data_IF_858713775289
#
_entry.id   IF_858713775289
#
_cell.length_a   1.000
_cell.length_b   1.000
_cell.length_c   1.000
_cell.angle_alpha   90.00
_cell.angle_beta   90.00
_cell.angle_gamma   90.00
#
_symmetry.space_group_name_H-M   'P 1'
#
loop_
_entity.id
_entity.type
_entity.pdbx_description
1 polymer ?
#
# COMPACT_ATOMS: atom_id res chain seq x y z
N UNK A 1 -15.86 25.30 -0.08
CA UNK A 1 -15.10 24.82 -1.27
C UNK A 1 -15.73 23.90 -2.54
N UNK A 2 -15.58 23.69 -3.63
CA UNK A 2 -16.68 23.02 -4.87
C UNK A 2 -15.67 21.47 -4.70
N UNK A 3 -16.71 20.45 -5.18
CA UNK A 3 -16.63 19.56 -6.24
C UNK A 3 -16.93 19.46 -7.73
N UNK A 4 -16.41 19.66 -8.28
CA UNK A 4 -16.59 19.82 -9.75
C UNK A 4 -17.55 18.76 -10.76
N UNK A 5 -18.45 18.45 -10.70
CA UNK A 5 -18.88 16.99 -11.81
C UNK A 5 -18.46 17.13 -13.14
N UNK A 6 -18.01 15.98 -13.50
CA UNK A 6 -17.36 15.40 -14.37
C UNK A 6 -18.21 14.64 -15.56
N UNK A 7 -19.15 14.02 -14.97
CA UNK A 7 -20.05 13.02 -15.51
C UNK A 7 -21.48 13.39 -15.00
N UNK A 8 -22.68 13.06 -15.12
CA UNK A 8 -23.79 12.90 -14.69
C UNK A 8 -24.59 11.43 -15.18
N UNK A 9 -25.00 10.57 -14.37
CA UNK A 9 -25.94 9.25 -14.43
C UNK A 9 -27.12 9.38 -14.94
N UNK A 10 -27.48 8.79 -16.05
CA UNK A 10 -28.66 9.41 -17.15
C UNK A 10 -29.54 8.50 -16.14
N UNK A 11 -30.69 9.41 -16.08
CA UNK A 11 -31.99 8.87 -15.00
C UNK A 11 -31.80 9.51 -13.52
N UNK A 12 -30.66 10.31 -13.42
CA UNK A 12 -30.33 10.22 -11.84
C UNK A 12 -31.14 11.70 -11.71
N UNK A 13 -31.29 11.65 -9.87
CA UNK A 13 -31.91 12.74 -10.05
C UNK A 13 -31.04 14.19 -10.15
N UNK A 14 -30.04 14.34 -10.19
CA UNK A 14 -29.04 15.57 -11.11
C UNK A 14 -29.49 15.82 -12.13
N UNK A 15 -29.65 14.68 -13.06
CA UNK A 15 -29.88 15.12 -14.26
C UNK A 15 -31.39 15.52 -14.12
N UNK A 16 -32.33 15.17 -13.45
CA UNK A 16 -33.53 16.21 -13.27
C UNK A 16 -33.66 17.19 -13.07
N UNK A 17 -32.86 17.60 -12.46
CA UNK A 17 -32.35 19.05 -11.82
C UNK A 17 -31.88 20.01 -12.73
N UNK A 18 -31.72 19.22 -13.93
CA UNK A 18 -30.35 19.88 -14.96
C UNK A 18 -28.97 20.21 -14.25
N UNK A 19 -28.32 19.87 -13.58
CA UNK A 19 -27.12 19.94 -13.75
C UNK A 19 -26.51 19.52 -14.52
N UNK A 20 -25.03 19.66 -14.97
CA UNK A 20 -24.44 19.86 -16.23
C UNK A 20 -22.82 19.34 -15.96
N UNK A 21 -21.83 18.09 -16.83
CA UNK A 21 -20.72 18.30 -16.30
C UNK A 21 -19.81 19.88 -16.44
N UNK A 22 -18.79 20.22 -15.45
CA UNK A 22 -18.58 21.34 -15.52
C UNK A 22 -19.15 22.47 -14.29
N UNK A 23 -20.21 21.98 -13.70
CA UNK A 23 -21.10 22.35 -12.43
C UNK A 23 -19.99 22.21 -11.54
N UNK A 24 -20.17 22.93 -10.37
CA UNK A 24 -19.53 23.16 -8.81
C UNK A 24 -20.34 22.61 -7.69
N UNK A 25 -20.31 21.65 -7.38
CA UNK A 25 -21.38 21.50 -6.25
C UNK A 25 -20.89 21.84 -5.03
N UNK A 26 -21.50 23.01 -4.63
CA UNK A 26 -20.88 23.89 -3.40
C UNK A 26 -21.47 23.69 -1.72
N UNK A 27 -22.20 23.39 -1.12
CA UNK A 27 -22.97 22.39 -0.35
C UNK A 27 -24.05 21.74 -0.24
N UNK A 28 -24.74 21.02 0.79
CA UNK A 28 -25.52 20.27 1.30
C UNK A 28 -26.03 20.59 2.50
N UNK A 29 -27.30 20.62 2.25
CA UNK A 29 -27.93 21.43 3.81
C UNK A 29 -26.87 22.36 5.01
N UNK A 30 -26.28 23.61 3.94
CA UNK A 30 -25.62 24.25 4.81
C UNK A 30 -24.18 23.76 4.86
N UNK A 31 -24.02 21.88 4.73
CA UNK A 31 -22.34 21.57 5.07
C UNK A 31 -21.64 21.76 3.81
N UNK A 32 -20.42 22.33 3.68
CA UNK A 32 -19.72 22.35 2.29
C UNK A 32 -19.41 20.90 1.99
N UNK A 33 -18.89 20.65 0.82
CA UNK A 33 -18.50 19.87 -0.17
C UNK A 33 -17.12 20.24 -0.19
N UNK A 34 -16.04 19.04 0.20
CA UNK A 34 -14.85 19.32 0.05
C UNK A 34 -14.33 17.89 -0.67
N UNK A 35 -14.98 16.90 -0.57
CA UNK A 35 -14.76 15.74 -1.21
C UNK A 35 -15.75 15.17 -1.49
N UNK A 36 -15.57 14.08 -2.32
CA UNK A 36 -16.66 12.73 -2.48
C UNK A 36 -17.52 12.43 -1.20
N UNK A 37 -16.41 12.19 -0.28
CA UNK A 37 -17.09 11.67 0.58
C UNK A 37 -18.55 12.25 1.66
N UNK A 38 -17.89 13.68 1.49
CA UNK A 38 -18.88 14.74 2.35
C UNK A 38 -20.11 14.35 1.08
N UNK A 39 -19.75 14.64 -0.13
CA UNK A 39 -21.11 14.47 -1.19
C UNK A 39 -21.86 13.09 -0.80
N UNK A 40 -21.22 12.09 -0.60
CA UNK A 40 -21.78 11.06 -0.72
C UNK A 40 -22.36 10.87 0.76
N UNK A 41 -22.54 11.23 1.51
CA UNK A 41 -22.77 11.30 3.21
C UNK A 41 -23.72 12.11 3.44
N UNK A 42 -23.94 13.51 2.64
CA UNK A 42 -25.08 14.46 2.87
C UNK A 42 -25.89 14.45 1.90
N UNK A 43 -25.66 13.89 0.77
CA UNK A 43 -26.77 13.64 -0.52
C UNK A 43 -27.31 11.73 0.24
N UNK A 44 -26.91 11.26 0.84
CA UNK A 44 -27.46 10.10 1.01
C UNK A 44 -29.04 9.90 2.24
N UNK A 45 -29.55 10.72 1.91
CA UNK A 45 -30.63 11.80 2.09
C UNK A 45 -31.98 11.43 1.52
N UNK A 46 -33.16 11.41 1.88
CA UNK A 46 -34.48 11.11 1.26
C UNK A 46 -34.69 13.04 1.14
N UNK A 47 -34.28 14.00 1.53
CA UNK A 47 -34.76 15.30 1.51
C UNK A 47 -33.22 16.00 2.05
N UNK A 48 -33.21 17.11 0.93
CA UNK A 48 -31.64 18.11 1.83
C UNK A 48 -31.94 19.48 0.27
N UNK A 49 -31.06 20.35 1.32
CA UNK A 49 -31.23 21.29 0.24
C UNK A 49 -29.75 21.69 -0.33
N UNK A 50 -29.77 21.58 -1.88
CA UNK A 50 -28.48 21.64 -2.28
C UNK A 50 -28.12 23.07 -3.17
N UNK A 51 -26.96 23.34 -3.12
CA UNK A 51 -26.75 24.55 -3.72
C UNK A 51 -25.06 24.62 -4.53
N UNK A 52 -25.46 24.88 -5.60
CA UNK A 52 -24.39 24.44 -6.54
C UNK A 52 -23.70 25.89 -7.43
N UNK A 53 -23.02 26.42 -7.94
CA UNK A 53 -22.88 27.11 -9.23
C UNK A 53 -22.74 25.92 -10.01
N UNK A 54 -23.38 26.84 -11.18
CA UNK A 54 -23.69 26.51 -12.55
C UNK A 54 -23.38 27.82 -13.75
N UNK A 55 -23.49 27.32 -14.73
CA UNK A 55 -22.91 28.49 -15.85
C UNK A 55 -23.65 29.59 -15.30
N UNK A 56 -24.93 29.71 -15.34
CA UNK A 56 -25.55 30.98 -15.06
C UNK A 56 -25.66 32.04 -13.85
N UNK A 57 -24.52 31.47 -12.71
CA UNK A 57 -24.51 31.71 -11.30
C UNK A 57 -24.46 30.54 -10.54
N UNK A 58 -24.74 31.20 -9.30
CA UNK A 58 -25.77 29.87 -7.84
C UNK A 58 -26.94 29.86 -8.20
N UNK A 59 -26.94 28.68 -7.93
CA UNK A 59 -28.67 28.24 -8.10
C UNK A 59 -28.65 27.11 -6.51
N UNK A 60 -30.35 26.89 -6.04
CA UNK A 60 -30.20 26.12 -4.94
C UNK A 60 -31.60 25.16 -5.14
N UNK A 61 -31.78 24.24 -5.03
CA UNK A 61 -32.76 23.56 -5.05
C UNK A 61 -33.28 22.50 -3.68
N UNK A 62 -34.33 22.48 -3.30
CA UNK A 62 -34.88 21.37 -2.53
C UNK A 62 -35.08 20.15 -3.11
N UNK A 63 -34.24 19.14 -2.68
CA UNK A 63 -34.17 18.24 -3.17
C UNK A 63 -35.68 17.07 -2.10
N UNK A 64 -36.09 16.00 -2.73
CA UNK A 64 -37.18 15.58 -2.41
C UNK A 64 -36.95 14.22 -3.19
N UNK A 65 -36.60 12.77 -2.54
CA UNK A 65 -36.54 11.86 -3.31
C UNK A 65 -37.75 10.70 -2.59
N UNK A 66 -37.94 9.72 -3.63
CA UNK A 66 -38.82 8.72 -2.43
C UNK A 66 -37.94 7.76 -1.90
N UNK A 67 -36.55 7.29 -2.35
CA UNK A 67 -35.48 6.45 -1.79
C UNK A 67 -34.28 6.93 -1.42
N UNK A 68 -33.81 7.33 -0.42
CA UNK A 68 -32.15 7.14 -0.35
C UNK A 68 -31.35 6.52 -1.46
N UNK A 69 -30.13 6.96 -1.74
CA UNK A 69 -29.49 6.11 -2.90
C UNK A 69 -28.20 7.03 -3.41
N UNK A 70 -27.63 7.03 -4.46
CA UNK A 70 -26.75 7.56 -5.35
C UNK A 70 -27.61 9.07 -5.59
N UNK A 71 -27.17 10.43 -6.17
CA UNK A 71 -27.58 11.39 -6.48
C UNK A 71 -26.96 11.03 -7.89
N UNK A 72 -26.23 11.17 -8.16
CA UNK A 72 -26.08 10.47 -9.93
C UNK A 72 -24.93 11.49 -10.51
N UNK A 73 -24.07 12.56 -9.54
CA UNK A 73 -22.54 12.95 -9.65
C UNK A 73 -21.67 12.00 -9.67
N UNK A 74 -20.61 11.90 -11.10
CA UNK A 74 -19.52 11.41 -10.67
C UNK A 74 -18.63 12.67 -10.89
N UNK A 75 -16.94 12.59 -10.41
CA UNK A 75 -15.82 13.21 -10.35
C UNK A 75 -15.07 12.64 -10.69
N UNK A 76 -14.18 13.81 -11.68
CA UNK A 76 -12.42 13.68 -12.07
C UNK A 76 -11.40 13.14 -11.20
N UNK A 77 -11.79 13.84 -9.72
CA UNK A 77 -11.41 13.66 -8.49
C UNK A 77 -11.86 13.28 -7.31
N UNK A 78 -11.32 12.74 -6.52
CA UNK A 78 -12.09 12.72 -5.16
C UNK A 78 -11.98 13.79 -4.04
N UNK A 79 -10.90 14.79 -4.63
CA UNK A 79 -10.87 16.19 -3.10
C UNK A 79 -11.45 17.19 -4.22
N UNK A 80 -11.68 18.00 -3.95
CA UNK A 80 -12.58 19.43 -4.19
C UNK A 80 -11.30 20.39 -3.90
N UNK A 81 -10.31 19.94 -3.12
CA UNK A 81 -9.35 21.00 -3.00
C UNK A 81 -7.69 20.50 -3.24
N UNK A 82 -6.69 21.26 -2.81
CA UNK A 82 -5.13 20.35 -2.79
C UNK A 82 -5.20 19.02 -2.05
N UNK A 83 -4.29 18.28 -2.31
CA UNK A 83 -3.82 16.87 -1.05
C UNK A 83 -3.16 17.86 0.05
N UNK A 84 -3.37 17.13 1.00
CA UNK A 84 -2.32 17.74 2.33
C UNK A 84 -1.23 16.90 2.53
N UNK A 85 -0.19 18.37 2.37
CA UNK A 85 1.11 17.31 2.51
C UNK A 85 1.65 17.25 3.64
N UNK A 86 2.69 16.31 4.06
CA UNK A 86 2.97 15.83 5.57
C UNK A 86 3.70 17.36 5.95
N UNK A 87 3.70 17.99 7.32
CA UNK A 87 4.31 18.90 7.87
C UNK A 87 5.66 18.45 8.93
N UNK A 88 5.77 16.82 8.97
CA UNK A 88 6.76 16.41 9.75
C UNK A 88 8.10 15.83 9.10
N UNK A 89 9.60 15.88 9.72
CA UNK A 89 10.35 16.09 9.49
C UNK A 89 11.12 15.00 10.24
N UNK A 90 10.25 13.48 9.83
CA UNK A 90 10.38 12.34 10.68
C UNK A 90 11.79 11.59 10.56
N UNK A 91 12.61 11.23 11.37
CA UNK A 91 13.96 11.03 11.60
C UNK A 91 14.00 9.80 10.70
N UNK A 92 12.98 8.86 10.26
CA UNK A 92 13.37 7.51 9.54
C UNK A 92 12.42 7.80 8.18
N UNK A 93 11.72 9.22 7.65
CA UNK A 93 10.96 9.37 6.02
C UNK A 93 11.66 8.79 5.25
N UNK A 94 11.29 8.19 4.59
CA UNK A 94 12.05 7.46 3.41
C UNK A 94 11.79 8.38 2.08
N UNK A 95 10.79 9.43 1.90
CA UNK A 95 11.26 10.32 0.94
C UNK A 95 12.27 11.25 1.54
N UNK A 96 12.63 11.74 2.41
CA UNK A 96 13.63 12.67 2.44
C UNK A 96 15.11 12.17 2.21
N UNK A 97 15.37 10.89 1.93
CA UNK A 97 16.27 9.80 2.14
C UNK A 97 16.20 9.14 0.33
N UNK A 98 15.31 9.61 -0.59
CA UNK A 98 15.36 9.46 -1.58
C UNK A 98 16.73 10.29 -3.03
N UNK A 99 17.14 9.71 -3.74
CA UNK A 99 17.91 10.32 -4.69
C UNK A 99 17.67 11.52 -4.86
N UNK A 100 18.54 12.56 -5.03
CA UNK A 100 18.11 13.64 -5.73
C UNK A 100 17.56 13.66 -7.29
N UNK A 101 16.91 14.34 -8.05
CA UNK A 101 16.94 14.36 -9.42
C UNK A 101 15.38 13.30 -10.25
N UNK A 102 14.93 12.38 -9.26
CA UNK A 102 13.74 11.39 -9.73
C UNK A 102 12.31 12.81 -9.75
N UNK A 103 11.71 11.77 -10.36
CA UNK A 103 10.15 12.66 -10.64
C UNK A 103 9.44 13.31 -9.81
N UNK A 104 9.06 14.41 -9.58
CA UNK A 104 8.22 15.43 -8.48
C UNK A 104 7.56 14.34 -8.14
N UNK A 105 6.90 13.85 -8.47
CA UNK A 105 5.35 12.73 -7.81
C UNK A 105 6.45 11.70 -6.84
N UNK A 106 7.65 11.66 -6.52
CA UNK A 106 8.29 10.70 -5.88
C UNK A 106 8.43 11.84 -4.60
N UNK A 107 8.64 12.51 -4.70
CA UNK A 107 9.03 13.61 -3.38
C UNK A 107 7.59 14.14 -3.05
N UNK A 108 6.40 13.65 -3.27
CA UNK A 108 5.55 14.20 -2.52
C UNK A 108 4.82 13.57 -0.82
N UNK A 109 5.00 13.90 0.11
CA UNK A 109 4.12 13.50 1.41
C UNK A 109 3.20 13.42 1.60
N UNK A 110 2.73 12.63 1.80
CA UNK A 110 1.28 12.44 2.16
C UNK A 110 1.19 12.40 3.64
N UNK A 111 -0.08 13.25 4.11
CA UNK A 111 -0.64 12.87 5.17
C UNK A 111 -2.07 13.16 5.30
N UNK A 112 -2.69 13.55 4.15
CA UNK A 112 -3.90 13.70 4.12
C UNK A 112 -4.97 12.33 4.48
N UNK A 113 -5.82 12.74 5.63
CA UNK A 113 -7.26 11.89 6.66
C UNK A 113 -8.02 11.64 5.43
N UNK A 114 -8.31 11.94 3.97
CA UNK A 114 -9.37 11.55 3.15
C UNK A 114 -8.77 10.32 2.28
N UNK A 115 -7.70 10.44 2.38
CA UNK A 115 -6.52 9.20 1.20
C UNK A 115 -6.59 8.02 2.35
N UNK A 116 -6.58 8.26 3.71
CA UNK A 116 -6.35 7.34 4.53
C UNK A 116 -7.61 6.15 4.18
N UNK A 117 -8.64 6.68 4.12
CA UNK A 117 -10.23 5.66 3.87
C UNK A 117 -10.73 5.94 2.64
N UNK A 118 -9.54 6.21 1.37
CA UNK A 118 -10.29 6.30 0.21
C UNK A 118 -9.11 5.38 -0.77
N UNK A 119 -7.91 5.49 -0.01
CA UNK A 119 -6.65 4.37 -0.83
C UNK A 119 -6.14 4.01 0.43
N UNK A 120 -6.21 3.23 1.96
CA UNK A 120 -5.88 2.77 2.53
C UNK A 120 -4.60 3.53 2.91
N UNK A 121 -4.07 4.90 2.91
CA UNK A 121 -2.61 5.31 3.58
C UNK A 121 -2.74 5.49 4.47
N UNK A 122 -2.20 5.69 5.54
CA UNK A 122 -1.41 5.70 6.60
C UNK A 122 -0.99 7.25 6.99
N UNK A 123 -1.65 7.93 7.89
CA UNK A 123 -1.79 9.13 8.57
C UNK A 123 -0.95 9.31 9.60
N UNK A 124 -0.56 10.33 10.08
CA UNK A 124 0.53 10.84 11.38
C UNK A 124 -0.70 11.20 12.09
N UNK A 125 -1.72 11.75 11.57
CA UNK A 125 -2.80 12.27 12.27
C UNK A 125 -2.47 14.04 12.83
N UNK A 126 -0.84 14.28 12.65
CA UNK A 126 -0.51 15.43 12.98
C UNK A 126 -0.74 16.78 12.17
N UNK A 127 -1.64 17.28 11.20
CA UNK A 127 -2.21 17.89 10.08
C UNK A 127 -3.19 18.31 11.08
N UNK A 128 -4.05 16.66 11.73
CA UNK A 128 -5.68 17.36 11.63
C UNK A 128 -6.13 18.11 13.24
N UNK A 129 -7.07 18.76 13.69
CA UNK A 129 -7.47 19.31 14.29
C UNK A 129 -8.84 18.92 14.91
N UNK A 130 -9.55 18.99 15.69
CA UNK A 130 -10.54 18.64 16.03
C UNK A 130 -12.21 18.75 15.41
N UNK A 131 -11.86 19.39 14.33
CA UNK A 131 -13.53 19.39 13.66
C UNK A 131 -12.92 18.49 12.72
N UNK A 132 -12.04 17.73 12.15
CA UNK A 132 -11.60 16.66 11.26
C UNK A 132 -11.80 15.57 11.94
N UNK A 133 -11.62 15.05 13.96
CA UNK A 133 -12.26 14.23 14.46
C UNK A 133 -13.26 13.96 14.81
N UNK A 134 -14.07 15.08 14.42
CA UNK A 134 -15.78 15.00 14.57
C UNK A 134 -16.32 14.87 13.72
N UNK A 135 -15.92 15.15 12.23
CA UNK A 135 -16.48 14.83 11.01
C UNK A 135 -16.51 13.22 10.56
N UNK A 136 -15.24 12.69 10.76
CA UNK A 136 -14.78 11.15 10.86
C UNK A 136 -15.37 10.57 12.00
N UNK A 137 -15.93 10.71 13.07
CA UNK A 137 -17.06 10.20 13.86
C UNK A 137 -18.44 10.29 13.33
N UNK A 138 -18.97 11.95 12.96
CA UNK A 138 -19.92 11.92 12.38
C UNK A 138 -20.03 10.69 11.02
N UNK A 139 -19.61 11.12 10.27
CA UNK A 139 -20.06 9.94 8.90
C UNK A 139 -19.37 8.67 8.95
N UNK A 140 -19.06 8.21 10.41
CA UNK A 140 -18.34 7.10 10.27
C UNK A 140 -17.33 6.99 9.58
N UNK A 141 -16.39 7.16 8.82
CA UNK A 141 -15.23 6.94 8.31
C UNK A 141 -14.31 6.21 8.62
N UNK A 142 -14.67 4.63 8.40
CA UNK A 142 -13.88 3.49 8.79
C UNK A 142 -13.36 2.67 8.18
N UNK A 143 -12.50 2.03 8.32
CA UNK A 143 -11.66 1.57 9.10
C UNK A 143 -10.46 3.18 9.27
N UNK A 144 -9.75 3.55 9.60
CA UNK A 144 -8.81 4.73 9.56
C UNK A 144 -7.34 4.32 9.69
N UNK A 145 -6.73 4.26 8.55
CA UNK A 145 -5.43 4.05 9.06
C UNK A 145 -4.26 5.23 9.81
N UNK A 146 -3.41 4.23 11.00
CA UNK A 146 -2.99 5.25 11.71
C UNK A 146 -1.21 5.15 12.15
N UNK A 147 -0.24 5.78 11.23
CA UNK A 147 0.97 5.67 11.63
C UNK A 147 1.65 6.12 12.99
N UNK A 148 1.41 4.92 14.15
CA UNK A 148 1.37 5.41 15.50
C UNK A 148 3.28 5.49 16.04
N UNK A 149 3.86 4.63 15.12
CA UNK A 149 5.60 4.39 16.00
C UNK A 149 5.47 4.38 16.99
N UNK A 150 4.76 4.89 18.00
CA UNK A 150 4.80 4.80 19.34
C UNK A 150 3.68 5.22 20.40
N UNK A 151 3.64 5.09 21.45
CA UNK A 151 2.55 5.91 22.49
C UNK A 151 3.00 7.17 23.31
N UNK A 152 4.39 6.49 23.44
CA UNK A 152 5.08 8.31 23.55
C UNK A 152 5.12 9.06 23.50
N UNK A 153 4.55 10.09 23.92
CA UNK A 153 4.16 11.37 23.59
C UNK A 153 5.54 11.85 23.46
N UNK A 154 6.62 12.75 24.15
CA UNK A 154 7.50 12.92 24.06
C UNK A 154 8.74 11.88 22.95
N UNK A 155 8.75 10.87 22.99
CA UNK A 155 9.44 10.09 22.00
C UNK A 155 8.93 9.92 20.75
N UNK A 156 7.49 10.37 20.77
CA UNK A 156 6.88 10.77 18.88
C UNK A 156 7.52 11.80 18.24
N UNK A 157 7.06 13.00 19.35
CA UNK A 157 7.45 14.12 18.83
C UNK A 157 8.77 14.16 18.22
N UNK A 158 9.99 13.73 19.37
CA UNK A 158 11.19 13.31 18.56
C UNK A 158 11.13 12.24 17.56
N UNK A 159 10.41 11.78 17.60
CA UNK A 159 10.62 10.71 16.19
C UNK A 159 10.05 11.29 14.95
N UNK A 160 9.76 11.63 14.66
CA UNK A 160 8.31 13.26 13.79
C UNK A 160 9.15 14.53 13.51
N UNK A 161 9.81 14.52 14.75
CA UNK A 161 10.52 15.97 14.50
C UNK A 161 9.26 17.17 14.14
N UNK A 162 8.11 16.75 15.08
CA UNK A 162 6.91 17.87 14.92
C UNK A 162 6.28 17.98 16.84
N UNK A 163 5.87 18.94 17.31
CA UNK A 163 5.70 19.27 18.20
C UNK A 163 4.13 18.35 18.64
N UNK A 164 3.55 18.66 17.70
CA UNK A 164 1.60 17.99 17.81
C UNK A 164 2.11 16.59 18.15
N UNK A 165 2.96 15.95 17.05
CA UNK A 165 3.09 14.44 17.35
C UNK A 165 3.12 14.25 18.59
N UNK A 166 3.57 14.11 19.97
CA UNK A 166 2.74 13.99 20.96
C UNK A 166 1.46 14.48 21.40
N UNK A 167 0.93 15.43 20.89
CA UNK A 167 -0.43 16.45 21.20
C UNK A 167 -1.48 15.08 20.32
N UNK A 168 -1.75 14.99 19.35
CA UNK A 168 -2.70 14.30 18.33
C UNK A 168 -2.65 12.88 19.28
N UNK A 169 -1.54 12.22 19.47
CA UNK A 169 -2.21 11.06 19.87
C UNK A 169 -3.76 10.95 21.24
N UNK A 170 -4.07 11.89 21.53
CA UNK A 170 -5.59 12.20 22.03
C UNK A 170 -6.40 11.62 21.26
N UNK A 171 -5.87 12.19 20.06
CA UNK A 171 -7.08 11.35 19.13
C UNK A 171 -7.77 9.69 18.76
N UNK A 172 -6.93 8.86 19.22
CA UNK A 172 -6.95 8.15 19.05
C UNK A 172 -7.98 7.18 20.07
N UNK A 173 -7.43 7.56 21.28
CA UNK A 173 -8.83 6.95 22.19
C UNK A 173 -10.07 7.65 21.77
N UNK A 174 -10.23 9.13 21.31
CA UNK A 174 -11.20 9.62 20.73
C UNK A 174 -12.13 8.85 19.60
N UNK A 175 -11.46 8.65 18.68
CA UNK A 175 -11.82 7.86 17.67
C UNK A 175 -12.15 6.37 17.72
N UNK A 176 -11.71 5.52 18.76
CA UNK A 176 -12.18 4.57 19.12
C UNK A 176 -13.64 4.80 20.25
N UNK A 177 -13.72 5.19 20.68
CA UNK A 177 -14.50 5.69 21.57
C UNK A 177 -16.10 6.40 20.75
N UNK A 178 -15.92 6.71 19.40
CA UNK A 178 -16.54 7.29 18.42
C UNK A 178 -16.94 6.17 17.53
N UNK A 179 -16.57 4.68 17.52
CA UNK A 179 -16.89 3.71 17.00
C UNK A 179 -16.07 3.65 15.85
N UNK A 180 -15.05 4.07 15.71
CA UNK A 180 -14.22 4.05 14.41
C UNK A 180 -13.23 3.07 14.44
N UNK A 181 -13.42 2.12 13.69
CA UNK A 181 -12.12 1.07 13.76
C UNK A 181 -10.34 1.87 13.26
N UNK A 182 -9.57 1.04 13.86
CA UNK A 182 -8.44 1.66 13.54
C UNK A 182 -7.25 0.72 12.94
N UNK A 183 -6.28 0.83 11.88
CA UNK A 183 -5.65 -0.05 11.79
C UNK A 183 -4.03 0.81 12.04
N UNK A 184 -3.30 0.15 12.54
CA UNK A 184 -2.04 0.99 13.62
C UNK A 184 -1.12 0.50 12.41
N UNK A 185 0.62 1.25 12.08
CA UNK A 185 1.82 0.90 11.59
C UNK A 185 2.63 1.78 12.43
N UNK A 186 3.38 0.75 13.35
CA UNK A 186 4.65 0.74 13.68
C UNK A 186 5.74 1.34 13.01
N UNK A 187 6.26 2.20 12.56
CA UNK A 187 7.74 2.15 11.96
C UNK A 187 8.59 2.02 13.11
N UNK A 188 9.53 1.11 12.68
CA UNK A 188 10.44 0.84 14.24
C UNK A 188 11.97 1.12 13.79
N UNK A 189 12.60 2.08 14.51
CA UNK A 189 13.50 2.49 14.57
C UNK A 189 14.81 1.94 15.68
N UNK A 190 15.86 0.90 15.11
CA UNK A 190 16.82 0.49 15.95
C UNK A 190 17.25 1.33 16.98
N UNK A 191 16.93 0.78 18.19
CA UNK A 191 17.12 1.39 19.74
C UNK A 191 16.58 2.50 20.18
N UNK A 192 15.79 2.79 19.31
CA UNK A 192 14.61 4.32 20.07
C UNK A 192 13.10 3.61 20.09
N UNK A 193 12.39 3.15 19.20
CA UNK A 193 11.20 2.45 20.08
C UNK A 193 11.14 0.85 19.92
N UNK A 194 11.89 0.44 19.35
CA UNK A 194 11.64 -1.20 19.50
C UNK A 194 12.37 -1.58 21.33
N UNK A 195 12.11 -2.79 21.72
CA UNK A 195 12.49 -3.32 23.20
C UNK A 195 10.96 -2.93 23.87
N UNK A 196 11.50 -2.39 25.12
CA UNK A 196 10.77 -1.63 26.42
C UNK A 196 9.42 -1.08 25.41
N UNK A 197 9.86 0.27 24.56
CA UNK A 197 9.18 1.32 24.15
C UNK A 197 8.06 0.38 22.85
N UNK A 198 9.01 -0.62 22.52
CA UNK A 198 7.51 -1.59 21.81
C UNK A 198 6.53 -2.14 22.56
N UNK A 199 7.17 -2.59 23.50
CA UNK A 199 6.37 -3.30 24.31
C UNK A 199 4.85 -2.56 25.29
N UNK A 200 5.42 -1.33 25.80
CA UNK A 200 4.96 -0.19 26.06
C UNK A 200 3.86 0.18 25.10
N UNK A 201 4.35 0.44 23.74
CA UNK A 201 3.19 0.85 22.61
C UNK A 201 1.94 -0.35 21.95
N UNK A 202 2.76 -1.45 22.47
CA UNK A 202 1.72 -2.62 22.13
C UNK A 202 0.44 -2.68 23.27
N UNK A 203 1.04 -2.16 24.72
CA UNK A 203 0.20 -3.01 25.75
C UNK A 203 -1.15 -1.50 25.42
N UNK A 204 -0.28 -0.30 25.43
CA UNK A 204 -0.84 0.57 25.39
C UNK A 204 -2.38 0.96 24.19
N UNK A 205 -2.36 0.36 22.96
CA UNK A 205 -2.95 -0.14 21.88
C UNK A 205 -3.98 -1.09 21.78
N UNK A 206 -3.15 -2.34 22.64
CA UNK A 206 -4.06 -3.30 23.07
C UNK A 206 -5.25 -2.88 23.93
N UNK A 207 -5.22 -1.62 24.97
CA UNK A 207 -6.13 -1.41 25.68
C UNK A 207 -7.68 -0.82 24.84
N UNK A 208 -7.30 -0.36 23.71
CA UNK A 208 -8.36 0.14 22.51
C UNK A 208 -8.41 -0.85 21.74
N UNK A 209 -8.61 -2.37 22.15
CA UNK A 209 -8.98 -3.27 20.97
C UNK A 209 -10.42 -3.28 22.18
N UNK A 210 -11.64 -3.74 21.11
CA UNK A 210 -11.55 -4.30 19.89
C UNK A 210 -11.96 -3.28 18.38
N UNK A 211 -11.31 -1.91 18.91
CA UNK A 211 -11.72 -0.70 17.36
C UNK A 211 -10.07 -0.68 16.81
N UNK A 212 -8.99 -0.83 17.67
CA UNK A 212 -7.97 -1.48 17.39
C UNK A 212 -7.82 -2.48 16.46
N UNK A 213 -8.05 -2.84 15.24
CA UNK A 213 -8.29 -3.94 14.41
C UNK A 213 -7.09 -4.76 14.06
N UNK A 214 -5.71 -4.51 13.65
CA UNK A 214 -4.33 -4.61 12.92
C UNK A 214 -3.63 -3.20 13.56
N UNK A 215 -2.08 -4.42 13.95
CA UNK A 215 -0.93 -3.44 14.44
C UNK A 215 -0.14 -4.26 13.57
N UNK A 216 0.76 -3.42 12.88
CA UNK A 216 1.55 -3.77 11.87
C UNK A 216 3.12 -3.61 12.21
N UNK A 217 4.29 -4.01 12.61
CA UNK A 217 5.36 -4.10 12.38
C UNK A 217 6.59 -3.73 11.45
N UNK A 218 6.93 -2.51 10.76
CA UNK A 218 7.84 -2.43 9.90
C UNK A 218 9.19 -1.94 9.92
N UNK A 219 9.75 -2.56 9.79
CA UNK A 219 11.38 -2.03 9.86
C UNK A 219 11.83 -0.70 9.42
N UNK A 220 12.73 0.30 9.78
CA UNK A 220 12.55 1.39 9.33
C UNK A 220 13.42 1.03 7.93
N UNK A 221 13.40 1.53 6.99
CA UNK A 221 14.25 1.31 5.72
C UNK A 221 15.12 2.17 5.42
N UNK A 222 16.82 2.29 5.19
CA UNK A 222 18.00 2.99 5.51
C UNK A 222 18.46 2.88 4.09
N UNK A 223 18.32 3.92 3.11
CA UNK A 223 19.24 4.24 2.09
C UNK A 223 20.81 5.27 2.01
N UNK A 224 21.41 4.97 0.65
CA UNK A 224 22.81 5.49 1.21
C UNK A 224 22.96 7.45 1.33
N UNK A 225 21.28 7.80 0.69
CA UNK A 225 21.07 9.33 0.66
C UNK A 225 20.89 9.64 1.98
N UNK A 226 21.45 9.49 3.13
CA UNK A 226 20.92 9.93 4.46
C UNK A 226 22.41 10.73 5.30
N UNK A 227 22.97 11.68 4.14
CA UNK A 227 24.05 12.35 4.56
C UNK A 227 23.91 13.47 5.78
N UNK A 228 22.37 14.41 5.79
CA UNK A 228 22.09 15.33 6.27
C UNK A 228 20.98 14.55 7.68
N UNK A 229 21.04 13.37 7.46
CA UNK A 229 19.91 13.08 8.42
C UNK A 229 20.07 12.08 9.57
N UNK A 230 19.01 11.83 10.50
CA UNK A 230 19.19 11.71 11.65
C UNK A 230 19.85 9.69 11.34
N UNK A 231 21.01 9.37 11.98
CA UNK A 231 22.07 8.04 11.96
C UNK A 231 21.07 7.35 12.24
N UNK A 232 20.78 6.12 11.39
CA UNK A 232 19.99 5.27 11.87
C UNK A 232 20.96 3.85 11.67
N UNK A 233 20.75 3.29 12.76
CA UNK A 233 21.45 1.74 12.71
C UNK A 233 20.38 0.65 12.19
N UNK A 234 20.37 -0.07 10.95
CA UNK A 234 19.84 -1.01 10.45
C UNK A 234 19.72 -2.31 11.80
N UNK A 235 19.02 -3.17 11.03
CA UNK A 235 18.74 -4.05 12.01
C UNK A 235 18.85 -5.35 11.31
N UNK A 236 20.09 -6.30 12.37
CA UNK A 236 20.47 -7.09 11.97
C UNK A 236 19.78 -8.57 12.35
N UNK A 237 19.85 -9.74 12.19
CA UNK A 237 19.01 -10.59 12.13
C UNK A 237 19.01 -10.84 13.81
N UNK A 238 19.61 -10.89 15.02
CA UNK A 238 19.77 -10.92 16.06
C UNK A 238 18.47 -10.05 16.60
N UNK A 239 18.21 -8.74 16.29
CA UNK A 239 17.65 -7.79 16.18
C UNK A 239 16.55 -7.83 15.62
N UNK A 240 16.46 -8.36 14.72
CA UNK A 240 15.31 -8.40 14.30
C UNK A 240 14.51 -9.62 14.64
N UNK A 241 14.87 -10.67 15.30
CA UNK A 241 14.47 -12.06 16.07
C UNK A 241 13.64 -11.43 17.10
N UNK A 242 14.72 -10.65 18.03
CA UNK A 242 14.07 -9.95 19.01
C UNK A 242 12.70 -8.68 18.93
N UNK A 243 12.39 -8.32 17.85
CA UNK A 243 11.49 -7.51 17.62
C UNK A 243 9.89 -8.74 17.33
N UNK A 244 10.30 -9.76 16.32
CA UNK A 244 9.61 -10.58 16.19
C UNK A 244 9.03 -11.35 17.35
N UNK A 245 9.97 -11.39 18.64
CA UNK A 245 9.63 -12.22 19.74
C UNK A 245 8.62 -11.31 20.91
N UNK A 246 8.76 -10.12 20.70
CA UNK A 246 8.09 -9.86 21.26
C UNK A 246 6.35 -9.09 20.53
N UNK A 247 6.34 -9.30 19.57
CA UNK A 247 5.54 -8.80 18.31
C UNK A 247 4.48 -10.18 18.57
N UNK A 248 4.71 -11.41 18.42
CA UNK A 248 4.24 -12.54 18.83
C UNK A 248 3.51 -12.95 20.33
N UNK A 249 4.28 -12.40 21.15
CA UNK A 249 4.45 -12.52 22.80
C UNK A 249 3.01 -12.09 22.46
N UNK A 250 2.53 -10.69 22.36
CA UNK A 250 1.65 -9.66 22.34
C UNK A 250 0.48 -10.11 21.51
N UNK A 251 0.37 -10.58 20.43
CA UNK A 251 0.17 -10.93 19.49
C UNK A 251 -0.72 -12.78 19.88
N UNK A 252 -0.10 -13.14 20.87
CA UNK A 252 -0.48 -14.32 21.16
C UNK A 252 -1.42 -14.21 22.26
N UNK A 253 -1.36 -13.14 22.88
CA UNK A 253 -1.35 -12.80 24.07
C UNK A 253 -3.00 -11.80 23.69
N UNK A 254 -2.71 -11.18 22.87
CA UNK A 254 -4.09 -10.58 21.94
C UNK A 254 -5.36 -11.34 21.62
N UNK A 255 -4.72 -12.84 20.87
CA UNK A 255 -5.53 -14.08 20.76
C UNK A 255 -6.32 -14.69 21.88
N UNK A 256 -5.74 -14.48 23.29
CA UNK A 256 -6.11 -15.47 24.14
C UNK A 256 -6.92 -14.24 24.85
N UNK A 257 -7.19 -13.14 25.12
CA UNK A 257 -7.79 -12.58 25.59
C UNK A 257 -9.17 -12.17 24.67
N UNK A 258 -9.15 -11.74 23.34
CA UNK A 258 -9.71 -11.38 22.78
C UNK A 258 -10.06 -12.26 21.09
N UNK A 259 -10.22 -13.45 21.08
CA UNK A 259 -9.95 -14.51 19.94
C UNK A 259 -9.58 -14.41 18.62
N UNK A 260 -8.98 -13.49 18.56
CA UNK A 260 -8.51 -12.53 17.05
C UNK A 260 -6.58 -12.26 17.52
N UNK A 261 -5.82 -12.42 16.66
CA UNK A 261 -4.65 -11.89 16.75
C UNK A 261 -4.87 -11.08 15.95
N UNK A 262 -4.34 -9.61 16.50
CA UNK A 262 -4.19 -8.29 15.79
C UNK A 262 -2.98 -7.58 15.09
N UNK A 263 -2.05 -8.12 15.72
CA UNK A 263 -0.36 -7.81 15.94
C UNK A 263 0.41 -8.48 14.77
N UNK A 264 1.13 -7.96 14.43
CA UNK A 264 1.81 -8.49 13.08
C UNK A 264 3.26 -8.06 12.92
N UNK A 265 4.35 -8.84 12.83
CA UNK A 265 5.52 -8.47 12.19
C UNK A 265 5.58 -8.52 11.10
N UNK A 266 6.35 -7.62 10.27
CA UNK A 266 6.07 -7.37 9.00
C UNK A 266 6.99 -8.84 7.86
N UNK A 267 6.99 -9.46 7.12
CA UNK A 267 7.24 -10.37 6.23
C UNK A 267 8.88 -10.10 6.42
N UNK A 268 9.21 -8.80 6.52
CA UNK A 268 10.58 -8.75 6.40
C UNK A 268 11.72 -8.79 7.41
N UNK A 269 10.81 -8.39 8.60
CA UNK A 269 11.60 -9.01 9.85
C UNK A 269 11.94 -10.60 10.29
N UNK A 270 10.89 -11.34 9.42
CA UNK A 270 11.19 -13.12 9.65
C UNK A 270 12.76 -13.34 8.54
N UNK A 271 12.62 -12.57 7.41
CA UNK A 271 13.29 -12.79 6.48
C UNK A 271 15.18 -12.52 6.89
N UNK A 272 14.72 -11.16 7.65
CA UNK A 272 15.99 -10.63 8.03
C UNK A 272 16.21 -11.49 9.61
N UNK A 273 16.06 -12.16 9.79
CA UNK A 273 16.17 -12.85 11.31
C UNK A 273 16.32 -14.39 10.35
N UNK A 274 16.31 -14.71 9.41
CA UNK A 274 16.19 -16.23 9.03
C UNK A 274 15.79 -17.29 9.17
N UNK A 275 14.21 -16.19 9.87
CA UNK A 275 13.08 -17.54 10.69
C UNK A 275 12.43 -17.69 9.31
N UNK A 276 11.49 -18.94 9.39
CA UNK A 276 11.01 -19.25 8.47
C UNK A 276 9.34 -18.08 8.79
N UNK A 277 8.64 -17.53 7.34
CA UNK A 277 7.42 -16.93 7.67
C UNK A 277 6.12 -18.07 7.76
N UNK A 278 5.53 -17.38 8.56
CA UNK A 278 4.17 -17.75 9.30
C UNK A 278 3.42 -18.57 8.61
N UNK A 279 2.55 -19.87 8.97
CA UNK A 279 1.71 -20.19 8.01
C UNK A 279 0.31 -19.40 7.96
N UNK A 280 -0.10 -19.59 6.93
CA UNK A 280 -1.48 -18.72 6.44
C UNK A 280 -2.60 -18.30 7.81
N UNK A 281 -2.54 -19.75 8.77
CA UNK A 281 -3.79 -19.50 10.42
C UNK A 281 -2.95 -18.16 11.06
N UNK A 282 -2.14 -17.61 10.57
CA UNK A 282 -1.29 -16.94 11.60
C UNK A 282 -1.80 -15.35 11.66
N UNK A 283 -1.96 -15.27 10.27
CA UNK A 283 -2.36 -14.10 9.31
C UNK A 283 -4.02 -13.72 9.65
N UNK A 284 -4.82 -14.75 10.04
CA UNK A 284 -6.31 -14.51 10.23
C UNK A 284 -7.16 -13.95 8.71
N UNK A 285 -7.20 -12.72 8.60
CA UNK A 285 -7.66 -11.85 7.37
C UNK A 285 -6.63 -11.38 6.48
N UNK A 286 -5.39 -11.10 6.73
CA UNK A 286 -4.54 -10.64 5.96
C UNK A 286 -4.66 -8.98 6.39
N UNK A 287 -5.14 -8.39 6.95
CA UNK A 287 -5.71 -6.99 7.23
C UNK A 287 -4.73 -6.48 6.59
N UNK A 288 -3.41 -6.08 6.77
CA UNK A 288 -1.94 -5.54 6.66
C UNK A 288 -1.22 -6.26 5.44
N UNK A 289 -1.66 -6.74 4.35
CA UNK A 289 -0.73 -6.96 3.08
C UNK A 289 0.06 -6.00 2.69
N UNK A 290 -0.34 -4.85 2.41
CA UNK A 290 0.51 -3.53 2.13
C UNK A 290 1.30 -3.00 2.94
N UNK A 291 1.62 -3.33 4.40
CA UNK A 291 2.56 -3.10 5.03
C UNK A 291 3.49 -4.62 5.20
N UNK A 292 3.66 -5.22 4.25
CA UNK A 292 4.27 -6.95 3.94
C UNK A 292 4.10 -7.43 5.04
N UNK A 293 2.65 -7.94 5.57
CA UNK A 293 2.53 -8.68 6.58
C UNK A 293 1.65 -10.01 5.94
N UNK A 294 2.19 -10.89 6.02
CA UNK A 294 2.22 -12.06 5.22
C UNK A 294 1.33 -12.10 3.66
N UNK A 295 2.28 -11.30 3.16
CA UNK A 295 2.23 -10.83 1.75
C UNK A 295 3.49 -12.16 1.01
N UNK A 296 4.21 -12.32 1.48
CA UNK A 296 5.11 -13.97 1.35
C UNK A 296 4.26 -15.09 1.22
N UNK A 297 3.23 -15.19 2.22
CA UNK A 297 2.81 -16.54 2.70
C UNK A 297 1.63 -16.86 1.75
N UNK A 298 0.92 -15.56 1.45
CA UNK A 298 0.18 -15.67 0.39
C UNK A 298 0.14 -15.91 -1.12
N UNK A 299 1.35 -15.35 -1.21
CA UNK A 299 1.44 -15.35 -2.71
C UNK A 299 2.43 -16.99 -3.20
N UNK A 300 3.17 -17.23 -1.72
CA UNK A 300 3.26 -19.14 -1.83
C UNK A 300 2.71 -19.80 -2.26
N UNK A 301 1.19 -19.87 -1.16
CA UNK A 301 0.28 -20.45 -0.94
C UNK A 301 -0.91 -20.58 -2.24
N UNK A 302 -0.93 -19.47 -3.01
CA UNK A 302 -1.42 -18.54 -4.35
C UNK A 302 -0.46 -19.79 -5.35
N UNK A 303 0.85 -19.78 -5.40
CA UNK A 303 1.35 -20.38 -6.21
C UNK A 303 1.27 -21.97 -6.33
N UNK A 304 1.50 -22.45 -5.12
CA UNK A 304 1.34 -23.82 -4.92
C UNK A 304 0.31 -24.46 -5.47
N UNK A 305 -0.95 -23.70 -4.70
CA UNK A 305 -2.53 -24.01 -5.07
C UNK A 305 -2.24 -24.08 -7.02
N UNK A 306 -1.54 -23.07 -7.36
CA UNK A 306 -1.74 -23.51 -9.04
C UNK A 306 -1.06 -24.67 -9.38
N UNK A 307 -0.19 -24.72 -8.94
CA UNK A 307 0.52 -25.73 -9.16
C UNK A 307 -0.25 -27.35 -9.12
N UNK A 308 -0.62 -27.24 -8.32
CA UNK A 308 -1.43 -28.43 -7.65
C UNK A 308 -2.88 -28.79 -8.72
N UNK A 309 -2.79 -27.76 -9.32
CA UNK A 309 -4.05 -27.86 -10.54
C UNK A 309 -3.63 -28.69 -11.67
N UNK A 310 -4.14 -29.30 -12.35
CA UNK A 310 -3.77 -30.49 -13.72
C UNK A 310 -3.56 -29.30 -14.64
N UNK A 311 -2.90 -28.99 -15.18
CA UNK A 311 -1.85 -27.93 -16.28
C UNK A 311 -1.34 -28.98 -17.57
N UNK A 312 -2.30 -28.61 -18.86
CA UNK A 312 -1.65 -29.32 -20.26
C UNK A 312 -0.56 -28.73 -20.26
N UNK A 313 0.81 -28.36 -20.66
CA UNK A 313 1.58 -28.26 -21.06
C UNK A 313 2.03 -28.35 -22.48
N UNK A 314 1.90 -27.41 -23.63
CA UNK A 314 2.30 -27.65 -24.90
C UNK A 314 3.75 -26.81 -25.37
N UNK A 315 4.89 -27.63 -25.61
CA UNK A 315 6.19 -27.05 -25.79
C UNK A 315 6.79 -26.95 -24.40
N UNK A 316 7.91 -25.95 -24.49
CA UNK A 316 8.64 -25.89 -23.92
C UNK A 316 8.66 -23.91 -23.51
N UNK A 317 9.25 -23.95 -22.44
CA UNK A 317 9.09 -22.42 -21.86
C UNK A 317 10.77 -21.94 -21.47
N UNK A 318 11.46 -21.21 -21.79
CA UNK A 318 12.38 -20.60 -21.13
C UNK A 318 12.51 -18.91 -20.71
N UNK A 319 12.46 -18.73 -19.37
CA UNK A 319 12.32 -17.40 -19.03
C UNK A 319 13.50 -17.35 -17.88
N UNK A 320 13.74 -15.84 -18.03
CA UNK A 320 15.00 -15.37 -17.13
C UNK A 320 13.77 -14.68 -16.43
N UNK A 321 13.97 -14.39 -14.74
CA UNK A 321 12.75 -13.68 -13.90
C UNK A 321 13.87 -12.83 -12.96
N UNK A 322 13.93 -11.61 -12.31
CA UNK A 322 14.51 -10.44 -11.67
C UNK A 322 13.48 -11.03 -10.37
N UNK A 323 14.15 -10.52 -9.44
CA UNK A 323 13.42 -10.46 -7.89
C UNK A 323 14.83 -9.43 -7.12
N UNK A 324 14.10 -8.94 -6.31
CA UNK A 324 15.06 -8.32 -5.17
C UNK A 324 15.95 -9.17 -4.23
N UNK A 325 16.50 -8.72 -3.31
CA UNK A 325 17.92 -9.92 -2.52
C UNK A 325 16.80 -10.56 -1.22
N UNK A 326 15.77 -9.84 -0.76
CA UNK A 326 14.33 -10.46 0.32
C UNK A 326 13.83 -11.47 -0.28
N UNK A 327 13.10 -11.63 -1.70
CA UNK A 327 12.57 -12.96 -1.83
C UNK A 327 13.08 -13.53 -2.91
N UNK A 328 14.22 -13.08 -3.16
CA UNK A 328 15.51 -14.12 -3.38
C UNK A 328 15.04 -15.41 -3.21
N UNK A 329 15.75 -16.02 -2.21
CA UNK A 329 15.37 -17.46 -1.85
C UNK A 329 13.94 -17.96 -2.06
N UNK A 330 13.38 -17.48 -1.66
CA UNK A 330 11.97 -18.13 -2.00
C UNK A 330 11.68 -17.99 -3.24
N UNK A 331 11.16 -17.23 -4.33
CA UNK A 331 11.15 -17.03 -5.39
C UNK A 331 12.08 -18.44 -6.12
N UNK A 332 13.51 -18.48 -5.66
CA UNK A 332 14.34 -19.30 -6.33
C UNK A 332 13.35 -20.89 -5.92
N UNK A 333 13.54 -20.99 -4.96
CA UNK A 333 12.85 -22.72 -4.42
C UNK A 333 11.51 -22.69 -5.18
N UNK A 334 10.49 -21.84 -5.03
CA UNK A 334 9.60 -21.60 -6.25
C UNK A 334 9.64 -22.14 -7.54
N UNK A 335 10.74 -21.51 -8.18
CA UNK A 335 10.84 -21.66 -9.75
C UNK A 335 11.50 -23.07 -9.58
N UNK A 336 12.37 -23.59 -9.15
CA UNK A 336 13.07 -25.23 -8.79
C UNK A 336 11.75 -26.23 -8.18
N UNK A 337 10.50 -25.71 -8.29
CA UNK A 337 9.20 -26.74 -7.42
C UNK A 337 8.39 -26.74 -8.83
N UNK A 338 8.34 -25.37 -9.45
CA UNK A 338 7.66 -25.69 -11.04
C UNK A 338 8.67 -26.32 -11.77
N UNK A 339 9.82 -26.37 -11.66
CA UNK A 339 11.07 -27.16 -13.01
C UNK A 339 10.82 -28.98 -12.86
N UNK A 340 10.45 -28.85 -11.69
CA UNK A 340 10.33 -30.30 -10.59
C UNK A 340 9.03 -31.09 -11.21
N UNK A 341 8.15 -30.02 -11.17
CA UNK A 341 6.53 -30.80 -11.56
C UNK A 341 6.36 -30.42 -12.91
N UNK A 342 6.88 -29.70 -14.03
CA UNK A 342 7.12 -29.22 -15.12
C UNK A 342 8.04 -29.14 -15.85
N UNK A 343 9.14 -30.54 -16.36
CA UNK A 343 10.32 -30.18 -16.82
C UNK A 343 10.67 -29.62 -18.07
N UNK A 344 9.56 -29.38 -18.50
CA UNK A 344 9.28 -28.22 -20.06
C UNK A 344 9.57 -26.67 -19.97
N UNK A 345 9.46 -26.40 -18.84
CA UNK A 345 9.38 -24.59 -18.26
C UNK A 345 10.97 -24.54 -17.33
N UNK A 346 11.79 -23.90 -17.63
CA UNK A 346 12.96 -23.42 -17.16
C UNK A 346 12.41 -21.92 -16.71
N UNK A 347 13.04 -21.72 -15.48
CA UNK A 347 13.06 -20.73 -15.02
C UNK A 347 13.95 -20.30 -14.17
N UNK A 348 15.05 -19.18 -15.17
CA UNK A 348 16.25 -18.80 -14.45
C UNK A 348 16.07 -17.74 -13.24
N UNK A 349 16.52 -17.77 -11.97
CA UNK A 349 16.14 -16.88 -11.35
C UNK A 349 17.42 -15.65 -11.03
N UNK A 350 17.41 -14.27 -11.35
CA UNK A 350 18.33 -13.01 -11.37
C UNK A 350 17.93 -12.90 -9.92
N UNK A 351 19.06 -12.58 -8.56
CA UNK A 351 18.23 -12.12 -7.02
C UNK A 351 19.37 -10.77 -7.56
N UNK A 352 18.62 -9.57 -7.94
CA UNK A 352 19.37 -8.14 -7.96
C UNK A 352 19.41 -7.25 -6.48
N UNK A 353 20.72 -7.10 -6.22
CA UNK A 353 20.87 -6.20 -5.62
C UNK A 353 20.92 -4.84 -5.52
N UNK A 354 19.94 -3.83 -4.47
CA UNK A 354 19.76 -2.27 -5.46
C UNK A 354 20.88 -1.86 -4.52
N UNK A 355 21.63 -1.25 -5.63
CA UNK A 355 22.55 -0.37 -5.71
C UNK A 355 22.53 1.03 -5.30
N UNK A 356 21.22 0.89 -6.30
CA UNK A 356 20.44 2.68 -6.59
C UNK A 356 20.13 3.22 -5.29
N UNK A 357 19.36 2.87 -4.27
CA UNK A 357 18.89 3.30 -2.88
C UNK A 357 20.06 2.65 -1.90
N UNK A 358 20.96 1.57 -2.12
CA UNK A 358 21.95 1.47 -0.94
C UNK A 358 21.44 0.20 -0.49
N UNK A 359 22.73 -0.62 0.26
CA UNK A 359 22.92 -2.05 -0.07
C UNK A 359 22.10 -2.64 1.68
N UNK A 360 20.85 -1.56 2.15
CA UNK A 360 20.04 -2.45 2.93
C UNK A 360 18.33 -2.24 2.51
N UNK A 361 18.06 -1.91 1.15
CA UNK A 361 16.99 -2.12 0.33
C UNK A 361 16.96 -3.61 -0.32
N UNK A 362 16.25 -4.53 0.27
CA UNK A 362 16.20 -5.40 -0.53
C UNK A 362 14.79 -5.48 -1.03
N UNK A 363 13.54 -4.91 -1.03
CA UNK A 363 12.56 -5.63 -0.90
C UNK A 363 12.24 -5.33 -2.97
N UNK A 364 11.77 -6.49 -3.46
CA UNK A 364 11.41 -6.52 -5.29
C UNK A 364 10.96 -4.93 -5.58
N UNK A 365 9.80 -4.54 -4.92
CA UNK A 365 9.29 -3.47 -5.43
C UNK A 365 10.25 -2.12 -5.49
N UNK A 366 11.45 -2.17 -4.84
CA UNK A 366 12.22 -0.85 -5.12
C UNK A 366 13.59 -1.34 -6.12
N UNK A 367 13.54 -2.42 -6.43
CA UNK A 367 14.66 -2.58 -7.44
C UNK A 367 14.32 -2.17 -8.99
N UNK A 368 15.65 -1.14 -9.24
CA UNK A 368 15.39 -0.33 -10.30
C UNK A 368 15.79 -1.15 -12.05
N UNK A 369 15.24 -0.46 -12.76
CA UNK A 369 16.25 -0.85 -14.21
C UNK A 369 17.21 -0.49 -14.39
N UNK A 370 18.23 0.33 -13.96
CA UNK A 370 19.50 0.74 -13.75
C UNK A 370 19.94 -0.40 -13.33
N UNK A 371 20.04 -1.22 -12.29
CA UNK A 371 20.50 -2.45 -11.14
C UNK A 371 20.20 -3.40 -11.75
N UNK A 372 18.77 -3.55 -12.72
CA UNK A 372 18.86 -4.87 -13.33
C UNK A 372 19.63 -4.84 -14.59
N UNK A 373 19.71 -4.07 -15.17
CA UNK A 373 20.63 -4.00 -16.35
C UNK A 373 22.09 -4.38 -16.09
N UNK A 374 22.82 -3.30 -15.07
CA UNK A 374 23.85 -3.25 -14.42
C UNK A 374 24.43 -4.96 -14.24
N UNK A 375 23.24 -5.67 -13.44
CA UNK A 375 23.63 -7.19 -12.97
C UNK A 375 23.15 -7.99 -13.84
N UNK A 376 21.88 -7.88 -15.12
CA UNK A 376 22.01 -8.79 -15.83
C UNK A 376 22.51 -9.03 -17.43
N UNK A 377 23.53 -7.88 -17.45
CA UNK A 377 23.41 -7.70 -18.70
C UNK A 377 24.91 -8.60 -19.13
N UNK A 378 24.05 -9.63 -20.46
CA UNK A 378 25.08 -10.32 -20.64
C UNK A 378 25.35 -11.97 -19.87
N UNK A 379 24.24 -11.73 -19.22
CA UNK A 379 24.27 -12.91 -18.39
C UNK A 379 22.47 -13.98 -18.43
N UNK A 380 21.85 -13.55 -18.96
CA UNK A 380 20.56 -13.62 -19.48
C UNK A 380 20.54 -14.90 -20.54
N UNK A 381 19.65 -15.96 -20.14
CA UNK A 381 20.26 -16.57 -20.96
C UNK A 381 18.86 -17.46 -22.06
N UNK A 382 17.93 -16.56 -21.63
CA UNK A 382 16.31 -17.02 -22.47
C UNK A 382 16.22 -15.41 -23.13
N UNK A 383 15.23 -15.05 -24.29
CA UNK A 383 14.99 -13.83 -24.88
C UNK A 383 13.70 -13.55 -24.47
N UNK A 384 13.52 -14.01 -23.22
CA UNK A 384 12.21 -13.26 -22.27
C UNK A 384 12.44 -13.07 -20.81
N UNK A 385 12.58 -11.90 -20.13
CA UNK A 385 12.77 -11.42 -19.10
C UNK A 385 11.83 -11.14 -18.37
N UNK A 386 11.25 -11.85 -17.17
CA UNK A 386 9.88 -11.47 -16.53
C UNK A 386 10.40 -11.00 -15.46
N UNK A 387 9.59 -9.60 -15.26
CA UNK A 387 9.56 -8.64 -14.13
C UNK A 387 8.12 -8.39 -13.16
N UNK A 388 8.43 -8.50 -11.80
CA UNK A 388 7.55 -8.30 -11.22
C UNK A 388 6.36 -7.26 -11.22
N UNK A 389 5.65 -6.90 -11.18
CA UNK A 389 4.72 -5.89 -11.33
C UNK A 389 4.86 -4.77 -10.79
N UNK A 390 5.09 -5.25 -9.37
CA UNK A 390 5.77 -4.19 -8.26
C UNK A 390 6.83 -3.16 -8.26
N UNK A 391 7.65 -4.26 -9.14
CA UNK A 391 8.85 -3.13 -9.48
C UNK A 391 8.50 -1.67 -10.03
N UNK A 392 7.57 -1.58 -10.88
CA UNK A 392 6.71 -0.24 -11.75
C UNK A 392 5.91 0.45 -11.15
N UNK A 393 5.67 1.41 -11.69
CA UNK A 393 4.60 2.28 -11.20
C UNK A 393 2.87 2.02 -11.71
N UNK A 394 2.14 2.52 -11.37
CA UNK A 394 0.23 1.55 -11.24
C UNK A 394 0.51 1.95 -12.94
N UNK A 395 0.81 2.29 -14.14
CA UNK A 395 0.66 1.89 -15.29
C UNK A 395 1.54 0.96 -15.96
N UNK A 396 2.12 0.33 -14.79
CA UNK A 396 2.70 -0.89 -15.13
C UNK A 396 4.14 -0.29 -16.73
N UNK A 397 4.32 0.45 -16.53
CA UNK A 397 5.24 0.99 -17.98
C UNK A 397 6.78 1.63 -17.37
N UNK A 398 6.97 2.03 -16.70
CA UNK A 398 8.53 2.92 -16.34
C UNK A 398 8.40 2.23 -14.55
N UNK A 399 9.81 2.34 -14.04
CA UNK A 399 10.57 1.93 -13.03
C UNK A 399 10.82 3.47 -12.42
N UNK A 400 11.42 2.77 -11.26
CA UNK A 400 11.58 3.78 -9.86
C UNK A 400 12.67 5.18 -10.31
N UNK A 401 13.49 4.46 -11.78
CA UNK A 401 14.22 5.68 -11.91
C UNK A 401 14.13 5.81 -13.53
N UNK A 402 12.78 5.90 -13.73
CA UNK A 402 12.28 6.48 -14.90
C UNK A 402 12.73 5.68 -16.14
N UNK A 403 13.39 4.55 -16.22
CA UNK A 403 13.60 3.77 -16.92
C UNK A 403 12.35 3.03 -17.61
N UNK A 404 11.95 3.07 -18.87
CA UNK A 404 10.97 2.54 -19.32
C UNK A 404 11.29 0.83 -19.52
N UNK A 405 9.96 0.05 -19.61
CA UNK A 405 10.18 -1.53 -19.81
C UNK A 405 10.70 -1.52 -21.32
N UNK A 406 10.10 -1.07 -22.61
CA UNK A 406 10.62 -0.78 -23.14
C UNK A 406 12.24 -0.19 -24.01
N UNK A 407 12.97 0.68 -23.24
CA UNK A 407 14.05 0.92 -22.80
C UNK A 407 15.34 0.00 -22.31
N UNK A 408 14.19 -0.86 -21.05
CA UNK A 408 14.90 -2.22 -20.32
C UNK A 408 15.07 -3.41 -21.25
N UNK A 409 13.95 -3.39 -21.96
CA UNK A 409 14.47 -4.74 -23.37
C UNK A 409 15.24 -4.50 -24.46
N UNK A 410 14.79 -3.04 -24.68
CA UNK A 410 16.33 -2.64 -25.70
C UNK A 410 18.06 -3.47 -25.42
N UNK A 411 17.95 -2.61 -24.30
CA UNK A 411 19.26 -2.42 -23.37
C UNK A 411 20.02 -3.86 -23.36
N UNK A 412 18.85 -4.73 -22.65
CA UNK A 412 19.37 -6.28 -22.67
C UNK A 412 19.30 -6.81 -23.81
N UNK A 413 18.43 -6.54 -24.67
CA UNK A 413 18.65 -6.74 -26.45
C UNK A 413 17.43 -8.65 -26.09
N UNK A 414 16.39 -8.42 -24.89
CA UNK A 414 15.43 -9.43 -24.92
C UNK A 414 13.75 -8.52 -24.63
N UNK A 415 12.90 -9.46 -24.81
CA UNK A 415 11.03 -9.61 -24.62
C UNK A 415 10.97 -8.95 -23.42
N UNK A 416 10.58 -8.12 -22.38
CA UNK A 416 9.98 -7.83 -21.41
C UNK A 416 8.95 -8.45 -20.52
N UNK A 417 8.27 -9.44 -20.20
CA UNK A 417 7.02 -9.46 -19.71
C UNK A 417 6.88 -9.02 -18.08
N UNK A 418 6.13 -8.50 -17.85
CA UNK A 418 5.26 -8.09 -16.78
C UNK A 418 4.90 -9.38 -15.85
N UNK A 419 5.07 -9.43 -14.97
CA UNK A 419 4.78 -10.96 -14.44
C UNK A 419 3.65 -10.09 -13.16
N UNK A 420 2.59 -10.84 -12.95
CA UNK A 420 1.35 -10.68 -11.94
C UNK A 420 2.35 -10.58 -10.39
N UNK A 421 1.45 -9.79 -9.58
CA UNK A 421 1.80 -9.58 -7.91
C UNK A 421 1.08 -10.96 -7.15
N UNK A 422 -0.22 -11.48 -7.36
CA UNK A 422 -0.46 -12.86 -7.17
C UNK A 422 0.48 -14.08 -7.62
N UNK A 423 0.45 -14.91 -6.61
CA UNK A 423 1.38 -16.07 -6.80
C UNK A 423 0.61 -16.87 -7.91
N UNK A 424 -0.85 -17.29 -7.31
CA UNK A 424 -1.71 -18.08 -8.25
C UNK A 424 -1.72 -17.65 -9.83
N UNK A 425 -1.39 -16.06 -10.25
CA UNK A 425 -1.51 -15.46 -11.48
C UNK A 425 -0.18 -15.61 -11.90
N UNK A 426 0.78 -15.70 -11.53
CA UNK A 426 2.36 -15.53 -11.55
C UNK A 426 2.34 -17.18 -11.99
N UNK A 427 2.18 -18.03 -10.98
CA UNK A 427 2.23 -19.48 -12.11
C UNK A 427 1.10 -19.74 -13.40
N UNK A 428 0.33 -19.15 -13.26
CA UNK A 428 -0.49 -19.05 -14.54
C UNK A 428 0.02 -18.71 -15.78
N UNK A 429 1.28 -17.85 -15.56
CA UNK A 429 1.06 -16.67 -16.62
C UNK A 429 3.17 -17.52 -17.10
N UNK A 430 3.68 -18.42 -16.04
CA UNK A 430 4.67 -19.31 -16.29
C UNK A 430 4.64 -20.89 -16.72
N UNK A 431 3.05 -21.08 -16.89
CA UNK A 431 2.79 -22.37 -17.54
C UNK A 431 2.26 -22.08 -18.70
N UNK A 432 1.71 -20.74 -18.83
CA UNK A 432 1.50 -20.56 -20.68
C UNK A 432 2.61 -20.35 -21.26
N UNK A 433 2.59 -21.54 -22.16
CA UNK A 433 3.41 -21.79 -23.32
C UNK A 433 3.00 -21.61 -24.46
N UNK A 434 3.56 -20.91 -25.42
CA UNK A 434 3.32 -19.79 -26.66
C UNK A 434 2.53 -20.75 -27.46
N UNK A 435 1.45 -20.99 -27.27
CA UNK A 435 1.53 -21.59 -29.00
C UNK A 435 0.63 -20.58 -29.74
N UNK A 436 1.27 -19.68 -30.50
CA UNK A 436 1.05 -19.39 -31.74
C UNK A 436 0.10 -20.19 -32.72
N UNK A 437 -0.88 -20.85 -32.70
CA UNK A 437 -1.55 -21.72 -33.42
C UNK A 437 -1.95 -20.26 -35.03
N UNK A 438 -1.47 -20.38 -35.79
CA UNK A 438 -1.73 -19.90 -36.86
C UNK A 438 -2.67 -20.32 -37.11
N UNK A 439 -4.29 -19.78 -37.58
CA UNK A 439 -5.34 -19.88 -38.19
C UNK A 439 -4.93 -20.35 -39.84
N UNK A 440 -4.30 -21.31 -40.10
CA UNK A 440 -4.59 -21.19 -41.62
C UNK A 440 -5.80 -21.04 -41.90
N UNK A 441 -6.06 -19.87 -42.78
CA UNK A 441 -7.25 -19.64 -43.64
C UNK A 441 -7.39 -20.69 -44.47
N UNK A 442 -8.11 -21.92 -44.14
CA UNK A 442 -8.54 -22.74 -45.15
C UNK A 442 -9.14 -21.57 -46.10
N UNK A 443 -8.83 -21.45 -47.93
CA UNK A 443 -9.10 -21.19 -49.04
C UNK A 443 -9.57 -21.85 -49.39
#
# INVERSE_FOLDING_TARGET
MAIKIDRIDAGSEAEALGLQPGDELLSVDENELNDTLDYDFYTDSSSFHLKAKVADGIREWDVRRAERGPFGCDFSTYLGDQKHSCSNHCMFCFIDQLPPGMRESLYFKDDDERLSFLFGNYITMTNMQDHEIDRIIKMHISPINISVHTTNPQLRVRMLANKRGGEVLKYLPRLVEGGIAVNCQLLLCRGINDGEELRRTLGDLLELTPMVQSIAAVPCGVTDYRQNLFKQTPYDAETSAAVIDIMEEFGDECKRRHGKRIIYPSDEWYLKAGRPIPPAEFYEDFDQLENGVGMMRLFEDEFRAELDRPHRIYGTKQIDVVTGTMAGPLITEMMNELHRQYPMIDVKVHVVKNNFFGGNVGVAGLVTATDIIAQCEGKLESGTLGIPAVMLREEKDTFLDDVTIAQLGERLGVKVEVLPVSGGDEAKALLRTGLHISRRRRA
#
